data_IF_554913011858
#
_entry.id   IF_554913011858
#
_cell.length_a   1.000
_cell.length_b   1.000
_cell.length_c   1.000
_cell.angle_alpha   90.00
_cell.angle_beta   90.00
_cell.angle_gamma   90.00
#
_symmetry.space_group_name_H-M   'P 1'
#
loop_
_entity.id
_entity.type
_entity.pdbx_description
1 polymer ?
#
# COMPACT_ATOMS: atom_id res chain seq x y z
N UNK A 1 31.57 -8.34 -9.04
CA UNK A 1 30.98 -7.22 -9.60
C UNK A 1 30.22 -6.20 -8.46
N UNK A 2 31.14 -4.71 -8.36
CA UNK A 2 31.07 -3.99 -7.26
C UNK A 2 29.93 -2.53 -8.03
N UNK A 3 29.09 -2.96 -6.80
CA UNK A 3 27.66 -1.59 -6.84
C UNK A 3 28.29 -0.19 -6.74
N UNK A 4 28.84 0.34 -7.54
CA UNK A 4 29.17 1.47 -7.55
C UNK A 4 28.55 2.44 -6.47
N UNK A 5 28.82 2.79 -5.56
CA UNK A 5 28.29 3.49 -4.25
C UNK A 5 27.89 5.11 -4.80
N UNK A 6 27.73 5.35 -6.18
CA UNK A 6 27.68 7.09 -6.33
C UNK A 6 26.25 6.87 -6.83
N UNK A 7 25.00 5.92 -6.67
CA UNK A 7 24.04 6.08 -6.77
C UNK A 7 23.00 6.12 -5.86
N UNK A 8 23.08 6.87 -5.04
CA UNK A 8 22.25 7.25 -3.90
C UNK A 8 22.00 9.02 -4.13
N UNK A 9 22.09 9.60 -5.12
CA UNK A 9 21.67 11.23 -5.19
C UNK A 9 20.37 11.15 -5.01
N UNK A 10 19.94 12.07 -4.11
CA UNK A 10 18.35 12.49 -3.96
C UNK A 10 17.59 11.95 -5.08
N UNK A 11 16.95 10.80 -5.31
CA UNK A 11 15.93 10.11 -6.28
C UNK A 11 14.61 11.79 -6.93
N UNK A 12 15.21 12.53 -6.86
CA UNK A 12 14.88 13.54 -7.75
C UNK A 12 14.92 12.96 -9.60
N UNK A 13 14.73 11.42 -9.44
CA UNK A 13 14.60 10.80 -10.72
C UNK A 13 13.61 11.84 -11.79
N UNK A 14 14.09 12.64 -12.27
CA UNK A 14 12.64 12.98 -12.98
C UNK A 14 12.64 11.91 -13.71
N UNK A 15 11.20 11.57 -13.59
CA UNK A 15 10.75 10.38 -14.29
C UNK A 15 10.57 10.41 -15.96
N UNK A 16 11.54 9.63 -16.63
CA UNK A 16 11.45 9.82 -17.93
C UNK A 16 10.07 10.28 -18.50
N UNK A 17 10.30 11.36 -19.24
CA UNK A 17 8.45 11.20 -19.93
C UNK A 17 7.90 10.82 -20.34
N UNK A 18 6.82 10.49 -20.25
CA UNK A 18 5.77 9.26 -20.34
C UNK A 18 5.83 9.82 -21.74
N UNK A 19 5.74 8.37 -22.71
CA UNK A 19 6.08 8.48 -24.26
C UNK A 19 4.52 8.76 -24.50
N UNK A 20 4.32 9.21 -25.93
CA UNK A 20 3.52 9.61 -26.51
C UNK A 20 1.96 8.09 -26.41
N UNK A 21 2.68 7.28 -26.43
CA UNK A 21 1.59 6.08 -26.33
C UNK A 21 1.22 6.03 -24.98
N UNK A 22 1.57 6.69 -23.41
CA UNK A 22 0.69 7.17 -22.86
C UNK A 22 -0.69 7.82 -22.76
N UNK A 23 -0.40 9.10 -23.76
CA UNK A 23 -1.53 9.51 -23.91
C UNK A 23 -3.08 8.75 -24.78
N UNK A 24 -2.16 7.43 -25.69
CA UNK A 24 -3.22 6.85 -26.39
C UNK A 24 -3.89 6.03 -25.28
N UNK A 25 -2.73 5.37 -24.41
CA UNK A 25 -3.66 4.60 -23.63
C UNK A 25 -4.48 5.67 -22.44
N UNK A 26 -4.32 6.44 -21.97
CA UNK A 26 -5.20 7.43 -21.13
C UNK A 26 -6.53 7.78 -22.18
N UNK A 27 -6.45 8.32 -23.18
CA UNK A 27 -7.77 8.24 -24.27
C UNK A 27 -8.73 7.09 -24.36
N UNK A 28 -7.64 5.62 -24.56
CA UNK A 28 -8.47 4.17 -24.34
C UNK A 28 -9.11 4.06 -23.61
N UNK A 29 -9.03 4.56 -22.20
CA UNK A 29 -9.29 3.92 -20.91
C UNK A 29 -10.89 4.85 -20.70
N UNK A 30 -10.94 5.88 -21.33
CA UNK A 30 -12.70 6.70 -21.11
C UNK A 30 -12.62 7.25 -22.25
N UNK A 31 -14.06 6.73 -22.61
CA UNK A 31 -14.52 6.70 -24.19
C UNK A 31 -15.33 8.14 -23.73
N UNK A 32 -15.49 9.00 -24.88
CA UNK A 32 -15.92 10.82 -24.70
C UNK A 32 -17.02 10.15 -24.24
N UNK A 33 -18.41 9.94 -24.36
CA UNK A 33 -19.36 9.79 -24.07
C UNK A 33 -19.89 9.42 -22.31
N UNK A 34 -18.60 8.93 -21.58
CA UNK A 34 -18.28 8.98 -20.58
C UNK A 34 -18.02 9.95 -19.65
N UNK A 35 -17.26 10.98 -20.59
CA UNK A 35 -16.51 11.98 -19.88
C UNK A 35 -17.30 13.52 -18.82
N UNK A 36 -18.85 13.12 -18.74
CA UNK A 36 -19.46 13.95 -18.59
C UNK A 36 -19.77 13.16 -17.08
N UNK A 37 -20.06 11.81 -16.64
CA UNK A 37 -20.23 10.69 -15.91
C UNK A 37 -19.19 10.91 -15.09
N UNK A 38 -18.01 10.16 -15.36
CA UNK A 38 -16.67 10.68 -15.15
C UNK A 38 -16.17 11.79 -14.17
N UNK A 39 -16.82 13.00 -14.55
CA UNK A 39 -16.73 14.26 -14.12
C UNK A 39 -17.26 14.49 -12.59
N UNK A 40 -18.85 13.77 -13.07
CA UNK A 40 -19.83 13.94 -11.93
C UNK A 40 -19.45 12.94 -10.59
N UNK A 41 -18.48 11.69 -11.09
CA UNK A 41 -18.09 10.84 -10.22
C UNK A 41 -16.57 11.57 -9.49
N UNK A 42 -15.68 12.08 -9.91
CA UNK A 42 -14.58 12.67 -9.26
C UNK A 42 -15.09 13.91 -8.50
N UNK A 43 -16.16 14.62 -9.07
CA UNK A 43 -16.80 15.49 -7.99
C UNK A 43 -17.50 15.19 -6.51
N UNK A 44 -18.13 13.96 -6.59
CA UNK A 44 -18.44 13.35 -5.48
C UNK A 44 -17.55 12.73 -4.85
N UNK A 45 -16.30 12.34 -5.10
CA UNK A 45 -15.28 11.95 -4.95
C UNK A 45 -14.73 12.86 -4.06
N UNK A 46 -13.89 14.40 -4.49
CA UNK A 46 -13.72 15.44 -3.90
C UNK A 46 -14.61 15.46 -2.47
N UNK A 47 -15.41 15.66 -2.68
CA UNK A 47 -16.33 15.91 -1.67
C UNK A 47 -16.41 14.99 -0.34
N UNK A 48 -16.85 13.51 -0.67
CA UNK A 48 -16.30 12.24 0.07
C UNK A 48 -14.54 12.80 0.62
N UNK A 49 -13.53 13.07 0.21
CA UNK A 49 -12.75 12.89 0.22
C UNK A 49 -12.50 14.17 1.49
N UNK A 50 -12.99 15.50 1.10
CA UNK A 50 -13.16 16.27 2.09
C UNK A 50 -13.44 16.26 3.41
N UNK A 51 -14.42 15.35 3.65
CA UNK A 51 -15.67 15.04 4.92
C UNK A 51 -14.27 13.91 5.02
N UNK A 52 -13.70 12.91 4.84
CA UNK A 52 -12.67 12.21 5.20
C UNK A 52 -11.75 12.94 5.87
N UNK A 53 -11.14 13.61 5.56
CA UNK A 53 -9.83 14.35 5.11
C UNK A 53 -9.94 15.16 7.13
N UNK A 54 -11.23 16.38 6.74
CA UNK A 54 -11.78 16.40 8.23
C UNK A 54 -11.54 15.61 9.50
N UNK A 55 -12.51 14.51 9.35
CA UNK A 55 -12.17 13.24 10.41
C UNK A 55 -11.46 13.08 10.68
N UNK A 56 -9.99 12.73 9.49
CA UNK A 56 -9.12 12.33 10.20
C UNK A 56 -7.81 13.63 10.55
N UNK A 57 -8.32 14.76 10.19
CA UNK A 57 -7.64 15.87 11.27
C UNK A 57 -8.21 16.00 12.99
N UNK A 58 -9.27 15.60 12.96
CA UNK A 58 -10.31 15.66 14.27
C UNK A 58 -9.80 14.53 15.04
N UNK A 59 -9.88 13.03 14.56
CA UNK A 59 -9.56 11.91 15.14
C UNK A 59 -8.66 11.75 15.28
N UNK A 60 -7.32 12.28 14.56
CA UNK A 60 -6.01 11.54 14.71
C UNK A 60 -5.52 10.00 14.44
N UNK A 61 -4.85 9.61 15.35
CA UNK A 61 -4.24 8.02 15.33
C UNK A 61 -5.77 7.26 15.65
N UNK A 62 -6.40 7.06 16.80
CA UNK A 62 -7.40 6.31 17.12
C UNK A 62 -8.34 5.99 15.76
N UNK A 63 -8.35 6.67 14.91
CA UNK A 63 -8.98 6.56 13.47
C UNK A 63 -8.57 5.02 12.99
N UNK A 64 -7.04 4.40 13.08
CA UNK A 64 -7.53 3.09 12.87
C UNK A 64 -7.64 2.28 13.85
N UNK A 65 -8.46 1.08 13.08
CA UNK A 65 -8.85 0.33 14.11
C UNK A 65 -7.64 -0.77 14.80
N UNK A 66 -7.87 -1.03 16.17
CA UNK A 66 -7.35 -1.53 16.93
C UNK A 66 -8.20 -2.85 17.37
N UNK A 67 -7.46 -4.56 17.42
CA UNK A 67 -8.08 -4.99 17.97
C UNK A 67 -7.17 -6.13 18.52
N UNK A 68 -7.59 -7.06 19.99
CA UNK A 68 -6.92 -8.00 20.38
C UNK A 68 -7.13 -9.60 19.55
N UNK A 69 -5.91 -9.74 19.37
CA UNK A 69 -6.06 -11.16 18.58
C UNK A 69 -7.14 -12.60 19.22
N UNK A 70 -7.09 -12.15 20.07
CA UNK A 70 -8.07 -13.54 21.32
C UNK A 70 -9.66 -13.16 20.60
N UNK A 71 -9.67 -11.84 19.95
CA UNK A 71 -11.39 -11.61 19.94
C UNK A 71 -11.42 -11.72 18.53
N UNK A 72 -10.18 -12.00 17.68
CA UNK A 72 -10.66 -11.75 15.96
C UNK A 72 -11.95 -12.54 15.51
N UNK A 73 -11.74 -13.38 16.47
CA UNK A 73 -12.80 -14.43 15.75
C UNK A 73 -14.72 -14.02 16.25
N UNK A 74 -14.56 -12.91 17.23
CA UNK A 74 -15.88 -12.76 17.73
C UNK A 74 -16.16 -11.14 17.76
N UNK A 75 -15.41 -10.84 16.71
CA UNK A 75 -15.13 -9.29 16.35
C UNK A 75 -17.04 -8.74 15.38
N UNK A 76 -17.54 -7.72 16.00
CA UNK A 76 -18.50 -7.61 15.25
C UNK A 76 -18.78 -6.74 13.86
N UNK A 77 -19.76 -7.48 12.87
CA UNK A 77 -19.84 -7.04 11.46
C UNK A 77 -19.25 -5.31 11.29
N UNK A 78 -19.64 -4.70 12.11
CA UNK A 78 -19.30 -3.08 12.10
C UNK A 78 -18.06 -2.66 12.06
N UNK A 79 -17.24 -3.66 13.32
CA UNK A 79 -15.50 -3.73 13.45
C UNK A 79 -15.15 -4.31 11.88
N UNK A 80 -15.36 -5.74 11.83
CA UNK A 80 -15.30 -5.61 10.46
C UNK A 80 -15.22 -4.73 9.40
N UNK A 81 -15.99 -3.90 9.23
CA UNK A 81 -16.30 -2.81 8.06
C UNK A 81 -15.51 -2.02 8.46
N UNK A 82 -15.34 -1.67 9.57
CA UNK A 82 -14.50 -0.33 10.02
C UNK A 82 -12.76 -0.80 9.67
N UNK A 83 -12.54 -1.71 9.77
CA UNK A 83 -11.13 -2.37 9.14
C UNK A 83 -10.92 -2.55 7.80
N UNK A 84 -12.17 -3.04 7.15
CA UNK A 84 -12.59 -3.24 5.56
C UNK A 84 -12.40 -1.21 4.90
N UNK A 85 -12.73 -0.95 5.49
CA UNK A 85 -13.06 0.87 5.02
C UNK A 85 -11.47 1.58 4.93
N UNK A 86 -11.28 1.58 6.05
CA UNK A 86 -9.62 2.14 6.54
C UNK A 86 -8.67 1.09 5.99
N UNK A 87 -8.52 -0.20 5.83
CA UNK A 87 -7.34 -1.07 4.94
C UNK A 87 -6.52 -0.91 6.11
N UNK A 88 -6.65 -0.73 6.85
CA UNK A 88 -5.66 -1.40 8.09
C UNK A 88 -6.14 -1.52 9.22
N UNK A 89 -5.13 -2.40 10.29
CA UNK A 89 -5.27 -3.03 11.49
C UNK A 89 -4.29 -2.93 12.40
N UNK A 90 -4.31 -2.50 14.07
CA UNK A 90 -3.37 -3.08 14.71
C UNK A 90 -4.09 -4.34 15.63
N UNK A 91 -3.38 -5.38 15.17
CA UNK A 91 -3.78 -6.98 15.97
C UNK A 91 -2.40 -6.74 16.95
N UNK A 92 -3.42 -6.33 18.49
CA UNK A 92 -2.73 -6.91 19.67
C UNK A 92 -2.30 -7.73 20.00
N UNK A 93 -1.50 -8.40 21.26
CA UNK A 93 -1.25 -9.44 21.28
C UNK A 93 -1.15 -10.74 20.87
N UNK A 94 -0.82 -10.51 19.33
CA UNK A 94 -0.09 -11.56 18.32
C UNK A 94 0.53 -12.59 18.83
N UNK A 95 1.57 -11.91 19.08
CA UNK A 95 2.79 -12.76 20.17
C UNK A 95 3.62 -12.13 21.38
N UNK A 96 3.38 -12.61 22.48
CA UNK A 96 4.02 -12.13 23.48
C UNK A 96 4.97 -11.27 23.80
N UNK A 97 4.77 -9.90 24.57
CA UNK A 97 5.95 -8.66 24.60
C UNK A 97 7.27 -9.50 24.66
N UNK A 98 7.99 -10.46 25.79
CA UNK A 98 9.00 -11.15 26.53
C UNK A 98 9.71 -11.91 25.31
N UNK A 99 8.66 -12.49 23.93
CA UNK A 99 9.14 -13.20 22.96
C UNK A 99 8.91 -12.11 22.33
N UNK A 100 8.55 -11.66 22.05
CA UNK A 100 8.61 -10.33 20.87
C UNK A 100 9.97 -9.55 20.87
N UNK A 101 10.48 -9.37 21.85
CA UNK A 101 11.69 -8.59 22.52
C UNK A 101 13.07 -9.57 22.34
N UNK A 102 12.49 -10.55 22.80
CA UNK A 102 13.52 -11.42 22.84
C UNK A 102 13.99 -11.80 21.19
N UNK A 103 13.17 -11.55 20.43
CA UNK A 103 13.71 -11.88 18.88
C UNK A 103 14.55 -10.41 18.34
N UNK A 104 14.20 -9.53 19.07
CA UNK A 104 14.86 -8.44 18.62
C UNK A 104 16.36 -8.72 19.11
N UNK A 105 16.23 -8.43 20.43
CA UNK A 105 17.47 -8.95 21.21
C UNK A 105 18.79 -9.68 20.46
N UNK A 106 17.98 -11.06 19.59
CA UNK A 106 18.69 -12.00 18.88
C UNK A 106 19.25 -11.62 17.58
N UNK A 107 18.56 -10.50 16.82
CA UNK A 107 18.65 -9.81 15.66
C UNK A 107 19.79 -8.87 15.55
N UNK A 108 20.14 -8.46 16.88
CA UNK A 108 20.85 -7.66 17.49
C UNK A 108 21.86 -8.00 17.16
N UNK A 109 22.02 -9.33 18.04
CA UNK A 109 23.28 -9.97 18.42
C UNK A 109 24.04 -10.80 17.21
N UNK A 110 22.78 -11.31 16.18
CA UNK A 110 23.19 -11.45 14.64
C UNK A 110 24.19 -10.97 14.04
N UNK A 111 23.58 -9.22 14.19
CA UNK A 111 24.14 -8.56 13.35
C UNK A 111 25.33 -7.69 14.12
N UNK A 112 25.35 -8.15 15.45
CA UNK A 112 27.23 -8.12 15.64
C UNK A 112 27.92 -8.85 15.42
N UNK A 113 27.73 -9.82 15.67
CA UNK A 113 28.75 -11.45 14.81
C UNK A 113 28.68 -11.48 13.34
N UNK A 114 27.93 -10.51 12.64
CA UNK A 114 27.92 -10.82 11.07
C UNK A 114 28.05 -9.15 10.74
N UNK A 115 29.40 -8.36 11.06
CA UNK A 115 29.32 -6.96 10.63
C UNK A 115 29.22 -6.32 9.33
N UNK A 116 29.39 -7.48 8.04
CA UNK A 116 29.33 -7.92 6.63
C UNK A 116 27.94 -7.63 6.14
N UNK A 117 27.01 -7.88 7.06
CA UNK A 117 25.42 -8.11 6.81
C UNK A 117 25.24 -6.34 5.90
N UNK A 118 24.75 -7.27 4.66
CA UNK A 118 23.86 -5.55 3.92
C UNK A 118 22.60 -4.69 5.18
N UNK A 119 22.51 -3.88 4.53
CA UNK A 119 22.16 -3.17 5.48
C UNK A 119 22.15 -1.26 4.85
N UNK A 120 20.76 -0.99 4.87
CA UNK A 120 20.91 1.10 4.61
C UNK A 120 20.51 1.62 5.92
N UNK A 121 20.79 2.87 5.94
CA UNK A 121 22.12 3.58 5.09
C UNK A 121 23.45 2.87 5.56
N UNK A 122 24.43 2.65 4.20
CA UNK A 122 26.02 2.55 4.47
C UNK A 122 25.98 2.58 6.13
N UNK A 123 26.63 3.43 6.69
CA UNK A 123 26.98 4.13 7.58
C UNK A 123 26.64 4.04 9.34
N UNK A 124 24.69 3.77 8.52
CA UNK A 124 23.92 3.80 10.07
C UNK A 124 22.86 2.67 9.91
N UNK A 125 23.03 1.25 9.64
CA UNK A 125 22.35 0.62 9.40
C UNK A 125 20.55 0.79 10.15
N UNK A 126 20.20 0.64 9.44
CA UNK A 126 18.61 0.45 10.12
C UNK A 126 18.00 -0.49 9.77
N UNK A 127 17.94 -0.27 8.18
CA UNK A 127 17.21 -1.68 7.33
C UNK A 127 18.08 -3.12 7.20
N UNK A 128 17.58 -3.79 7.42
CA UNK A 128 19.03 -5.17 7.50
C UNK A 128 18.21 -6.27 6.22
N UNK A 129 19.17 -6.04 5.20
CA UNK A 129 19.23 -7.13 3.97
C UNK A 129 19.05 -8.80 4.71
N UNK A 130 18.56 -9.25 6.18
CA UNK A 130 18.79 -10.52 5.76
C UNK A 130 17.42 -11.19 5.82
N UNK A 131 17.48 -12.06 5.93
CA UNK A 131 15.95 -12.88 5.44
C UNK A 131 16.05 -14.36 6.19
N UNK A 132 16.57 -15.17 6.41
CA UNK A 132 16.33 -16.28 7.33
C UNK A 132 17.75 -16.54 8.43
N UNK A 133 17.44 -15.44 9.50
CA UNK A 133 17.88 -15.34 10.88
C UNK A 133 16.10 -16.38 11.74
N UNK A 134 16.89 -16.87 12.76
CA UNK A 134 16.09 -17.97 13.34
C UNK A 134 14.98 -16.89 14.09
N UNK A 135 15.28 -15.60 14.67
CA UNK A 135 13.95 -14.90 14.95
C UNK A 135 13.30 -14.66 13.71
N UNK A 136 13.51 -14.13 12.69
CA UNK A 136 12.18 -13.73 11.38
C UNK A 136 11.71 -15.20 11.19
N UNK A 137 12.73 -16.41 10.71
CA UNK A 137 11.77 -17.96 10.57
C UNK A 137 10.46 -18.27 12.19
N UNK A 138 11.17 -18.03 13.32
CA UNK A 138 10.24 -18.40 14.50
C UNK A 138 9.25 -17.18 14.40
N UNK A 139 9.36 -16.20 14.23
CA UNK A 139 8.05 -15.05 13.97
C UNK A 139 7.05 -15.36 12.82
N UNK A 140 7.83 -15.98 12.20
CA UNK A 140 7.21 -16.14 11.21
C UNK A 140 6.14 -17.36 11.02
N UNK A 141 6.59 -18.47 11.27
CA UNK A 141 5.83 -19.85 11.35
C UNK A 141 5.45 -19.78 12.77
N UNK A 142 5.26 -18.55 13.95
CA UNK A 142 4.16 -18.29 14.90
C UNK A 142 3.16 -18.99 14.64
N UNK A 143 2.46 -19.91 15.24
CA UNK A 143 0.83 -20.39 15.24
C UNK A 143 -0.10 -19.39 15.24
N UNK A 144 0.06 -18.06 16.10
CA UNK A 144 -1.10 -16.77 15.84
C UNK A 144 -0.34 -16.07 14.79
N UNK A 145 0.95 -15.94 14.20
CA UNK A 145 0.99 -15.30 13.20
C UNK A 145 0.76 -16.17 11.98
N UNK A 146 0.19 -17.18 12.29
CA UNK A 146 -0.39 -17.73 11.09
C UNK A 146 -2.01 -17.42 11.05
N UNK A 147 -2.25 -18.08 11.85
CA UNK A 147 -3.75 -17.85 12.13
C UNK A 147 -4.17 -16.11 11.84
N UNK A 148 -3.59 -15.15 12.75
CA UNK A 148 -4.24 -13.52 12.62
C UNK A 148 -3.91 -13.67 10.72
N UNK A 149 -2.94 -13.91 10.44
CA UNK A 149 -2.46 -13.82 8.83
C UNK A 149 -3.96 -14.71 7.96
N UNK A 150 -4.29 -15.84 8.54
CA UNK A 150 -5.14 -17.06 7.49
C UNK A 150 -6.83 -15.81 8.00
N UNK A 151 -6.56 -14.94 9.38
CA UNK A 151 -8.09 -14.33 9.25
C UNK A 151 -8.10 -13.29 8.68
N UNK A 152 -6.64 -12.34 8.29
CA UNK A 152 -6.93 -11.22 7.50
C UNK A 152 -7.00 -11.74 6.31
N UNK A 153 -6.34 -12.41 5.89
CA UNK A 153 -7.06 -13.29 4.39
C UNK A 153 -8.80 -13.90 4.26
N UNK A 154 -9.23 -14.09 5.67
CA UNK A 154 -10.41 -14.31 5.30
C UNK A 154 -11.98 -13.10 5.06
N UNK A 155 -11.11 -12.09 5.13
CA UNK A 155 -11.75 -10.34 4.92
C UNK A 155 -11.99 -10.66 3.47
N UNK A 156 -11.09 -11.28 2.43
CA UNK A 156 -11.45 -11.07 0.60
C UNK A 156 -12.12 -11.83 0.46
N UNK A 157 -12.31 -12.03 -0.71
CA UNK A 157 -13.24 -13.25 -1.34
C UNK A 157 -12.87 -12.88 -3.10
N UNK A 158 -12.62 -15.12 -3.63
CA UNK A 158 -12.93 -14.18 -4.79
C UNK A 158 -13.98 -15.63 -5.75
N UNK A 159 -14.28 -15.54 -7.04
CA UNK A 159 -15.03 -16.37 -7.50
C UNK A 159 -14.81 -17.55 -7.37
N UNK A 160 -15.36 -19.05 -7.18
CA UNK A 160 -15.47 -19.94 -6.83
C UNK A 160 -14.24 -21.10 -7.63
N UNK A 161 -14.60 -20.58 -8.89
CA UNK A 161 -13.68 -20.71 -10.16
C UNK A 161 -12.07 -20.34 -10.23
N UNK A 162 -11.50 -19.82 -8.78
CA UNK A 162 -10.58 -19.15 -8.82
C UNK A 162 -9.42 -19.58 -7.82
N UNK A 163 -8.49 -19.73 -8.41
CA UNK A 163 -6.93 -20.84 -7.68
C UNK A 163 -6.26 -20.11 -6.73
N UNK A 164 -7.12 -19.50 -5.98
CA UNK A 164 -6.49 -19.05 -3.90
C UNK A 164 -6.99 -20.10 -3.21
N UNK A 165 -6.05 -20.11 -2.12
CA UNK A 165 -6.56 -20.23 -0.63
C UNK A 165 -6.42 -19.33 0.16
N UNK A 166 -7.46 -18.97 0.86
CA UNK A 166 -7.52 -18.19 1.45
C UNK A 166 -6.77 -18.25 2.89
N UNK A 167 -7.01 -19.31 3.68
CA UNK A 167 -7.36 -20.22 4.60
C UNK A 167 -5.63 -20.64 4.67
N UNK A 168 -4.53 -20.56 4.09
CA UNK A 168 -3.35 -21.27 3.76
C UNK A 168 -2.37 -20.13 3.66
N UNK A 169 -1.71 -19.51 4.72
CA UNK A 169 -0.62 -18.15 4.23
C UNK A 169 0.28 -18.75 3.87
N UNK A 170 0.73 -18.24 3.11
CA UNK A 170 2.89 -18.77 2.19
C UNK A 170 3.60 -18.01 3.41
N UNK A 171 4.50 -18.51 3.49
CA UNK A 171 5.88 -17.22 4.01
C UNK A 171 6.76 -16.44 2.46
N UNK A 172 6.74 -15.11 2.93
CA UNK A 172 7.36 -13.79 2.40
C UNK A 172 8.40 -13.81 3.10
N UNK A 173 9.73 -13.72 3.00
CA UNK A 173 10.30 -13.82 2.82
C UNK A 173 11.33 -12.26 3.00
N UNK A 174 11.05 -11.12 4.09
CA UNK A 174 10.82 -9.96 3.57
C UNK A 174 12.17 -9.48 5.13
N UNK A 175 12.80 -8.48 4.64
CA UNK A 175 13.95 -7.39 5.47
C UNK A 175 13.01 -6.99 7.46
N UNK A 176 14.16 -7.11 7.58
CA UNK A 176 13.56 -5.99 9.05
C UNK A 176 14.55 -4.86 9.23
N UNK A 177 13.66 -3.92 10.36
CA UNK A 177 13.78 -2.52 10.46
C UNK A 177 14.28 -2.38 12.21
N UNK A 178 15.20 -2.00 12.75
CA UNK A 178 15.65 -1.69 14.11
C UNK A 178 15.92 0.16 13.67
N UNK A 179 15.09 0.63 13.83
CA UNK A 179 14.58 1.95 13.83
C UNK A 179 15.79 2.41 14.94
N UNK A 180 17.05 3.84 14.93
CA UNK A 180 17.36 4.40 16.11
C UNK A 180 16.55 5.90 16.58
N UNK A 181 16.75 5.99 17.55
CA UNK A 181 16.02 7.13 18.21
C UNK A 181 16.29 8.48 17.74
N UNK A 182 16.06 10.17 17.21
CA UNK A 182 16.48 10.95 16.47
C UNK A 182 16.70 11.10 15.02
N UNK A 183 17.11 10.12 14.52
CA UNK A 183 17.14 10.23 12.94
C UNK A 183 15.59 10.13 12.01
N UNK A 184 15.63 11.36 11.76
CA UNK A 184 14.80 11.52 10.75
C UNK A 184 15.15 10.88 9.28
N UNK A 185 14.32 10.24 9.13
CA UNK A 185 14.02 10.01 7.57
C UNK A 185 13.35 10.22 6.17
N UNK A 186 13.56 11.04 5.64
CA UNK A 186 12.89 11.90 4.52
C UNK A 186 13.17 11.10 2.98
N UNK A 187 13.14 9.93 2.77
CA UNK A 187 13.63 8.61 2.26
C UNK A 187 12.41 8.40 1.54
N UNK A 188 11.61 8.19 2.15
CA UNK A 188 9.99 7.79 1.55
C UNK A 188 8.62 8.34 1.96
N UNK A 189 8.42 9.24 0.09
CA UNK A 189 7.10 9.70 0.10
C UNK A 189 6.14 9.18 0.30
N UNK A 190 4.82 9.31 0.50
CA UNK A 190 3.42 8.27 0.17
C UNK A 190 3.82 7.95 -0.81
N UNK A 191 3.31 6.65 -0.67
CA UNK A 191 3.09 5.69 -1.77
C UNK A 191 2.11 4.21 -1.61
N UNK A 192 1.85 3.56 -2.59
CA UNK A 192 1.30 2.28 -3.00
C UNK A 192 2.09 1.28 -3.77
N UNK A 193 2.86 0.13 -3.06
CA UNK A 193 3.15 -1.34 -3.55
C UNK A 193 2.45 -1.66 -4.53
N UNK A 194 3.31 -2.69 -4.97
CA UNK A 194 2.27 -4.14 -5.61
C UNK A 194 1.71 -3.34 -7.19
N UNK A 195 2.80 -3.01 -7.91
CA UNK A 195 2.70 -1.97 -9.41
C UNK A 195 2.62 -0.38 -9.27
N UNK A 196 2.47 0.17 -10.51
CA UNK A 196 3.01 1.42 -10.35
C UNK A 196 1.65 1.76 -11.39
N UNK A 197 1.91 1.82 -13.17
CA UNK A 197 1.44 1.97 -14.36
C UNK A 197 0.59 1.05 -14.36
N UNK A 198 1.00 -0.52 -14.42
CA UNK A 198 0.37 -1.56 -14.23
C UNK A 198 -1.38 -1.49 -14.00
N UNK A 199 -1.78 -0.53 -13.17
CA UNK A 199 -3.24 -0.48 -12.80
C UNK A 199 -3.69 0.12 -13.87
N UNK A 200 -3.48 0.69 -14.67
CA UNK A 200 -3.71 1.22 -15.70
C UNK A 200 -3.65 0.41 -17.00
N UNK A 201 -2.12 0.11 -17.15
CA UNK A 201 -1.90 -0.60 -18.54
C UNK A 201 -2.49 -2.17 -18.52
N UNK A 202 -2.21 -3.00 -17.67
CA UNK A 202 -2.22 -4.14 -17.31
C UNK A 202 -3.69 -4.62 -17.74
N UNK A 203 -4.58 -4.87 -18.52
CA UNK A 203 -5.95 -5.19 -18.54
C UNK A 203 -5.91 -6.43 -17.66
N UNK A 204 -5.33 -7.33 -16.93
CA UNK A 204 -5.89 -8.03 -15.59
C UNK A 204 -5.91 -7.10 -14.64
N UNK A 205 -5.17 -6.45 -14.38
CA UNK A 205 -4.85 -5.52 -13.14
C UNK A 205 -5.98 -4.75 -13.30
N UNK A 206 -6.39 -4.03 -14.24
CA UNK A 206 -7.11 -2.61 -14.77
C UNK A 206 -8.58 -2.88 -14.34
N UNK A 207 -8.67 -4.77 -14.56
CA UNK A 207 -10.32 -5.32 -14.36
C UNK A 207 -10.68 -4.83 -13.08
N UNK A 208 -9.89 -5.01 -11.98
CA UNK A 208 -10.34 -4.95 -10.50
C UNK A 208 -10.96 -3.31 -10.06
N UNK A 209 -10.64 -1.85 -11.70
CA UNK A 209 -10.86 -0.61 -10.79
C UNK A 209 -11.94 0.11 -12.60
N UNK A 210 -12.69 -1.07 -12.60
CA UNK A 210 -13.78 -0.79 -13.59
C UNK A 210 -14.63 -0.09 -13.20
N UNK A 211 -15.44 0.03 -12.23
CA UNK A 211 -16.22 0.40 -11.47
C UNK A 211 -15.63 2.06 -10.68
N UNK A 212 -14.53 2.28 -11.12
CA UNK A 212 -13.97 3.62 -10.94
C UNK A 212 -13.76 4.15 -12.36
N UNK A 213 -13.26 3.51 -13.12
CA UNK A 213 -12.81 3.99 -14.38
C UNK A 213 -14.31 3.99 -15.38
N UNK A 214 -15.09 3.42 -14.27
CA UNK A 214 -16.80 3.80 -15.23
C UNK A 214 -17.46 4.98 -14.63
N UNK A 215 -17.24 5.32 -13.76
CA UNK A 215 -17.93 6.51 -12.84
C UNK A 215 -18.74 6.05 -11.77
N UNK A 216 -18.36 5.01 -11.23
CA UNK A 216 -19.44 4.38 -9.96
C UNK A 216 -18.16 3.83 -9.03
N UNK A 217 -17.19 4.99 -7.98
CA UNK A 217 -16.47 4.62 -7.35
C UNK A 217 -16.76 4.04 -6.11
N UNK A 218 -18.12 4.19 -5.64
CA UNK A 218 -19.05 4.08 -4.82
C UNK A 218 -19.22 2.52 -4.64
N UNK A 219 -18.79 1.73 -5.80
CA UNK A 219 -19.23 0.36 -5.57
C UNK A 219 -17.84 -0.62 -6.05
N UNK A 220 -16.93 0.33 -5.68
CA UNK A 220 -15.27 -0.14 -5.99
C UNK A 220 -15.58 -1.37 -3.99
N UNK A 221 -14.98 -2.82 -4.45
CA UNK A 221 -14.85 -3.35 -3.66
C UNK A 221 -13.08 -3.72 -3.64
N UNK A 222 -12.53 -3.22 -2.47
CA UNK A 222 -11.05 -3.67 -2.56
C UNK A 222 -10.92 -5.30 -2.21
N UNK A 223 -11.80 -5.90 -1.88
CA UNK A 223 -11.42 -6.83 -0.94
C UNK A 223 -12.06 -8.37 -2.33
N UNK A 224 -12.50 -7.56 -3.01
CA UNK A 224 -12.88 -8.73 -4.66
C UNK A 224 -11.35 -8.97 -4.95
N UNK A 225 -11.00 -10.02 -5.14
CA UNK A 225 -9.45 -10.75 -5.42
C UNK A 225 -9.33 -11.30 -7.20
N UNK A 226 -10.71 -11.52 -7.59
CA UNK A 226 -10.63 -12.53 -8.51
C UNK A 226 -10.14 -12.21 -9.73
N UNK A 227 -9.96 -10.68 -10.12
CA UNK A 227 -9.19 -10.44 -11.36
C UNK A 227 -7.84 -10.05 -10.53
N UNK A 228 -7.61 -10.04 -9.11
CA UNK A 228 -5.90 -9.45 -9.09
C UNK A 228 -5.22 -10.72 -9.31
N UNK A 229 -5.90 -11.79 -9.06
CA UNK A 229 -5.08 -12.95 -9.41
C UNK A 229 -4.38 -13.72 -10.65
N UNK A 230 -4.92 -12.61 -11.55
CA UNK A 230 -4.18 -13.19 -12.96
C UNK A 230 -3.34 -11.82 -13.66
N UNK A 231 -3.41 -10.90 -12.63
CA UNK A 231 -2.54 -10.02 -13.13
C UNK A 231 -1.19 -9.76 -13.35
N UNK A 232 -0.50 -9.45 -14.11
CA UNK A 232 0.75 -8.88 -14.26
C UNK A 232 0.85 -7.18 -13.61
N UNK A 233 1.00 -7.58 -12.53
CA UNK A 233 1.88 -6.03 -11.92
C UNK A 233 3.56 -5.80 -12.15
N UNK A 234 4.34 -6.55 -12.96
CA UNK A 234 5.26 -6.23 -12.95
C UNK A 234 6.03 -6.49 -15.22
N UNK A 235 5.11 -5.78 -15.55
CA UNK A 235 5.27 -5.93 -17.12
C UNK A 235 6.01 -5.30 -17.36
N UNK A 236 7.18 -4.25 -17.01
CA UNK A 236 8.07 -3.57 -16.93
C UNK A 236 9.69 -4.55 -16.47
N UNK A 237 9.44 -5.45 -15.75
CA UNK A 237 10.57 -5.92 -14.70
C UNK A 237 11.20 -5.25 -13.79
N UNK A 238 11.07 -4.13 -12.84
CA UNK A 238 11.59 -3.12 -12.20
C UNK A 238 12.16 -3.79 -11.39
N UNK A 239 13.20 -3.87 -10.55
CA UNK A 239 14.06 -3.64 -9.71
C UNK A 239 13.46 -3.76 -8.56
N UNK A 240 13.57 -4.58 -7.49
CA UNK A 240 12.82 -4.85 -6.12
C UNK A 240 11.49 -4.77 -6.33
N UNK A 241 10.70 -5.24 -7.09
CA UNK A 241 9.56 -5.36 -7.32
C UNK A 241 9.24 -6.61 -6.47
N UNK A 242 7.89 -6.70 -6.03
CA UNK A 242 7.60 -8.09 -5.41
C UNK A 242 7.61 -9.08 -6.35
N UNK A 243 7.49 -10.32 -6.56
CA UNK A 243 7.39 -11.42 -7.22
C UNK A 243 5.58 -11.90 -6.55
N UNK A 244 5.31 -11.71 -5.90
CA UNK A 244 4.19 -12.43 -4.71
C UNK A 244 2.86 -11.60 -4.96
N UNK A 245 1.94 -12.01 -5.12
CA UNK A 245 0.90 -11.46 -4.52
C UNK A 245 0.49 -10.91 -3.06
N UNK A 246 0.12 -10.14 -2.41
CA UNK A 246 -0.08 -9.85 -0.80
C UNK A 246 -1.74 -9.17 -0.91
N UNK A 247 -2.39 -10.07 -0.32
CA UNK A 247 -3.48 -9.36 0.32
C UNK A 247 -3.45 -8.21 1.30
N UNK A 248 -2.56 -7.96 2.20
CA UNK A 248 -1.55 -7.17 3.42
C UNK A 248 -0.51 -6.92 3.23
N UNK A 249 -0.29 -5.93 3.44
CA UNK A 249 1.45 -5.88 3.60
C UNK A 249 1.39 -5.95 5.27
N UNK A 250 2.28 -6.23 6.76
CA UNK A 250 2.42 -6.09 7.88
C UNK A 250 3.28 -6.32 8.52
N UNK A 251 3.79 -6.17 9.49
CA UNK A 251 5.27 -6.37 10.10
C UNK A 251 4.73 -6.64 11.32
N UNK A 252 5.55 -7.29 12.45
CA UNK A 252 5.58 -7.42 14.00
C UNK A 252 6.24 -6.37 14.37
N UNK A 253 5.70 -5.53 15.39
CA UNK A 253 6.41 -4.68 16.53
C UNK A 253 6.79 -5.59 17.49
N UNK A 254 8.36 -5.24 17.41
CA UNK A 254 9.43 -5.62 18.50
C UNK A 254 10.02 -4.92 19.24
N UNK A 255 9.17 -3.84 19.20
CA UNK A 255 9.61 -3.07 20.67
C UNK A 255 8.10 -2.07 20.51
N UNK A 256 7.84 -1.33 22.27
CA UNK A 256 7.11 -0.09 21.91
C UNK A 256 7.39 0.89 21.27
N UNK A 257 6.87 1.50 20.75
CA UNK A 257 6.65 2.60 19.53
C UNK A 257 5.34 3.31 19.38
N UNK A 258 5.05 4.94 19.92
CA UNK A 258 3.60 5.86 19.41
C UNK A 258 3.81 5.85 18.59
N UNK A 259 2.25 6.91 18.04
CA UNK A 259 2.59 7.69 16.48
C UNK A 259 3.17 8.69 16.95
N UNK A 260 4.09 9.20 15.69
CA UNK A 260 4.98 10.46 15.50
C UNK A 260 6.54 9.62 16.05
N UNK A 261 6.49 8.69 16.70
CA UNK A 261 7.82 8.23 16.73
C UNK A 261 8.70 7.16 15.66
N UNK A 262 8.45 7.90 14.62
CA UNK A 262 8.96 6.97 13.50
C UNK A 262 8.42 5.96 12.69
N UNK A 263 7.03 5.46 13.46
CA UNK A 263 6.15 4.44 13.02
C UNK A 263 5.48 4.96 11.29
N UNK A 264 4.58 3.93 10.83
CA UNK A 264 3.90 4.11 9.69
C UNK A 264 2.77 5.40 10.20
N UNK A 265 2.99 5.76 8.47
CA UNK A 265 1.59 7.14 8.47
C UNK A 265 0.59 6.01 7.27
N UNK A 266 -0.90 6.37 7.48
CA UNK A 266 -1.97 5.71 6.42
C UNK A 266 -2.70 7.14 6.31
N UNK A 267 -3.34 7.14 4.92
CA UNK A 267 -4.61 7.43 4.59
C UNK A 267 -5.51 6.23 4.76
N UNK A 268 -6.43 6.55 5.89
CA UNK A 268 -7.12 5.04 6.53
C UNK A 268 -8.50 5.37 5.45
N UNK A 269 -8.62 5.18 4.20
CA UNK A 269 -10.22 4.68 3.49
C UNK A 269 -9.28 4.32 2.25
N UNK A 270 -9.63 2.94 1.68
CA UNK A 270 -9.16 2.25 1.06
C UNK A 270 -10.16 2.86 -0.23
N UNK A 271 -11.44 2.74 -0.26
CA UNK A 271 -12.07 3.36 -1.65
C UNK A 271 -11.28 4.48 -2.05
N UNK A 272 -11.48 5.66 -1.44
CA UNK A 272 -11.59 6.84 -1.64
C UNK A 272 -10.19 6.66 -2.29
N UNK A 273 -9.05 6.50 -1.37
CA UNK A 273 -7.68 6.69 -1.88
C UNK A 273 -7.73 6.15 -3.04
N UNK A 274 -8.18 5.07 -3.32
CA UNK A 274 -7.66 4.17 -4.53
C UNK A 274 -8.63 4.67 -5.47
N UNK A 275 -10.01 5.06 -5.57
CA UNK A 275 -10.21 5.50 -6.62
C UNK A 275 -9.79 7.46 -6.87
N UNK A 276 -9.04 8.12 -6.15
CA UNK A 276 -8.29 9.33 -6.69
C UNK A 276 -7.58 9.33 -7.11
N UNK A 277 -6.72 8.23 -6.81
CA UNK A 277 -5.34 7.14 -7.20
C UNK A 277 -5.71 7.13 -8.79
N UNK A 278 -6.69 6.54 -9.23
CA UNK A 278 -7.46 5.96 -10.14
C UNK A 278 -7.46 6.78 -11.37
N UNK A 279 -8.66 7.81 -10.72
CA UNK A 279 -8.85 9.00 -11.71
C UNK A 279 -7.78 10.34 -11.59
N UNK A 280 -7.29 10.61 -10.76
CA UNK A 280 -6.16 11.62 -10.74
C UNK A 280 -5.52 11.73 -12.36
N UNK A 281 -5.12 10.80 -12.84
CA UNK A 281 -4.52 11.34 -14.18
C UNK A 281 -5.54 11.59 -15.22
N UNK A 282 -6.98 11.46 -15.30
CA UNK A 282 -7.86 11.80 -16.17
C UNK A 282 -8.08 13.48 -15.52
N UNK A 283 -8.04 14.15 -14.25
CA UNK A 283 -8.63 15.23 -13.76
C UNK A 283 -7.36 16.41 -13.87
N UNK A 284 -6.92 17.49 -13.76
CA UNK A 284 -6.12 18.55 -13.53
C UNK A 284 -6.85 19.50 -13.03
N UNK A 285 -6.50 20.36 -12.21
CA UNK A 285 -6.19 21.67 -11.20
C UNK A 285 -6.52 22.94 -12.41
N UNK A 286 -7.58 23.64 -12.17
CA UNK A 286 -7.61 25.06 -12.63
C UNK A 286 -6.93 25.66 -12.38
N UNK A 287 -6.12 25.72 -10.91
CA UNK A 287 -5.49 26.90 -10.72
C UNK A 287 -3.79 26.13 -10.24
N UNK A 288 -3.96 25.13 -11.11
CA UNK A 288 -2.20 24.28 -10.95
C UNK A 288 -1.84 23.34 -9.55
N UNK A 289 -3.25 23.75 -8.47
CA UNK A 289 -2.64 23.50 -7.17
C UNK A 289 -3.35 22.18 -6.67
N UNK A 290 -2.96 20.78 -6.88
CA UNK A 290 -3.19 20.07 -6.81
C UNK A 290 -3.79 19.41 -4.99
N UNK A 291 -3.63 20.39 -3.80
CA UNK A 291 -4.39 20.12 -2.76
C UNK A 291 -5.72 21.09 -2.27
N UNK A 292 -6.12 21.75 -3.67
CA UNK A 292 -7.55 22.51 -3.69
C UNK A 292 -8.18 21.07 -4.26
N UNK A 293 -8.68 20.56 -2.94
CA UNK A 293 -9.77 19.88 -3.89
C UNK A 293 -11.22 19.89 -3.83
N UNK A 294 -11.28 20.99 -4.13
CA UNK A 294 -12.99 21.86 -4.68
C UNK A 294 -13.27 21.25 -5.73
N UNK A 295 -14.46 20.75 -6.09
CA UNK A 295 -15.11 20.04 -7.25
C UNK A 295 -15.40 21.45 -8.60
N UNK A 296 -14.88 22.75 -7.88
CA UNK A 296 -14.88 23.87 -8.94
C UNK A 296 -13.60 23.78 -9.27
N UNK A 297 -12.45 23.27 -8.97
CA UNK A 297 -11.02 23.68 -9.15
C UNK A 297 -10.75 22.61 -10.16
N UNK A 298 -11.79 21.75 -10.70
CA UNK A 298 -11.28 20.67 -11.40
C UNK A 298 -11.63 20.11 -12.88
N UNK A 299 -11.06 20.36 -13.90
CA UNK A 299 -11.51 19.52 -15.37
C UNK A 299 -10.87 18.34 -15.90
N UNK A 300 -12.05 17.47 -16.51
CA UNK A 300 -11.54 16.36 -16.97
C UNK A 300 -10.08 17.12 -18.13
N UNK A 301 -9.38 15.88 -18.47
CA UNK A 301 -8.08 15.80 -19.01
C UNK A 301 -7.32 14.76 -20.00
N UNK A 302 -8.42 13.70 -20.86
CA UNK A 302 -8.05 12.42 -21.17
C UNK A 302 -7.32 13.18 -22.31
N UNK A 303 -7.41 14.15 -22.98
CA UNK A 303 -7.23 14.26 -24.31
C UNK A 303 -5.69 14.54 -24.23
N UNK A 304 -4.89 15.06 -23.09
CA UNK A 304 -3.72 16.59 -23.27
C UNK A 304 -2.32 15.95 -22.79
N UNK A 305 -2.51 15.06 -21.78
CA UNK A 305 -1.48 14.78 -21.40
C UNK A 305 -0.94 13.51 -21.08
N UNK A 306 0.42 12.83 -21.54
CA UNK A 306 0.60 11.45 -21.22
C UNK A 306 1.25 11.01 -19.94
N UNK A 307 0.83 12.24 -19.01
CA UNK A 307 1.03 11.73 -17.45
C UNK A 307 0.01 10.74 -16.94
N UNK A 308 0.43 10.08 -16.22
CA UNK A 308 -0.08 9.46 -14.92
C UNK A 308 0.35 10.22 -13.45
N UNK A 309 -0.57 10.91 -13.24
CA UNK A 309 0.13 11.59 -11.84
C UNK A 309 0.48 10.40 -10.77
N UNK A 310 0.98 10.67 -9.40
CA UNK A 310 2.19 9.55 -9.51
C UNK A 310 2.65 8.31 -9.19
N UNK A 311 2.23 8.29 -10.44
CA UNK A 311 3.58 7.02 -11.31
C UNK A 311 4.88 7.67 -11.18
N UNK A 312 5.90 6.35 -10.81
CA UNK A 312 7.24 7.21 -10.96
C UNK A 312 8.40 5.71 -11.48
#
# INVERSE_FOLDING_TARGET
MTIDQTIMRKFDRIAAPYTPRFAELKRSLIAPEDEDKLTESWNKLLVALKGRIEEIKETGSPIIPQVEFNELSSLSPSKLEEIKRTGCVVIRGVIDEPTAAGYKVKLEEYIRSNPEARGFPADNKQFFELYWSESQLRARSHPNMLSATAWLNSLFYAQETSRVSLSTPLMYADRFRIRKPGVQWNIHSPHVDGGSIERWEDPGLRKCFLSILGGDWERHDPFNLTHRLECNNDIYHRPNQCSVFRTWQGWLAMSSTGPGEGTIRFFPNLTLSTAYIMLRPFFKPLDGNVANIDPSNWKIDVAGSPNFEGVR
#
